data_IF_766246675094
#
_entry.id   IF_766246675094
#
_cell.length_a   1.000
_cell.length_b   1.000
_cell.length_c   1.000
_cell.angle_alpha   90.00
_cell.angle_beta   90.00
_cell.angle_gamma   90.00
#
_symmetry.space_group_name_H-M   'P 1'
#
loop_
_entity.id
_entity.type
_entity.pdbx_description
1 polymer ?
#
# COMPACT_ATOMS: atom_id res chain seq x y z
N UNK A 1 12.63 -3.17 -25.68
CA UNK A 1 14.27 -3.06 -25.06
C UNK A 1 13.72 -2.43 -23.45
N UNK A 2 13.30 -2.92 -22.61
CA UNK A 2 13.44 -2.39 -21.13
C UNK A 2 14.19 -1.20 -21.53
N UNK A 3 13.71 0.13 -21.26
CA UNK A 3 14.58 1.19 -20.52
C UNK A 3 15.02 1.04 -18.97
N UNK A 4 16.40 1.28 -18.84
CA UNK A 4 17.34 0.77 -17.40
C UNK A 4 17.21 2.13 -16.58
N UNK A 5 16.95 3.05 -16.95
CA UNK A 5 17.17 4.61 -16.50
C UNK A 5 15.82 4.41 -15.56
N UNK A 6 15.99 4.91 -14.01
CA UNK A 6 15.36 5.10 -13.04
C UNK A 6 13.64 5.71 -13.64
N UNK A 7 13.86 6.39 -15.03
CA UNK A 7 12.53 6.71 -15.37
C UNK A 7 11.87 5.42 -16.18
N UNK A 8 12.75 5.21 -17.20
CA UNK A 8 12.10 3.44 -17.75
C UNK A 8 11.95 2.64 -16.81
N UNK A 9 12.35 2.60 -15.51
CA UNK A 9 11.82 1.21 -14.77
C UNK A 9 10.31 2.20 -13.90
N UNK A 10 10.12 3.42 -13.30
CA UNK A 10 8.89 4.32 -13.31
C UNK A 10 8.11 4.01 -14.35
N UNK A 11 8.45 4.26 -15.68
CA UNK A 11 7.43 4.08 -16.67
C UNK A 11 6.87 2.27 -16.97
N UNK A 12 7.18 1.70 -17.03
CA UNK A 12 7.40 -0.15 -17.22
C UNK A 12 6.54 -0.33 -16.20
N UNK A 13 6.49 0.03 -14.65
CA UNK A 13 6.15 -0.17 -13.44
C UNK A 13 4.70 0.45 -13.61
N UNK A 14 4.52 1.57 -14.11
CA UNK A 14 2.89 2.23 -14.24
C UNK A 14 1.96 1.70 -15.16
N UNK A 15 2.96 1.34 -16.37
CA UNK A 15 2.31 0.71 -17.57
C UNK A 15 1.90 -0.80 -17.21
N UNK A 16 2.58 -1.50 -16.44
CA UNK A 16 2.38 -2.87 -16.10
C UNK A 16 1.15 -2.18 -14.76
N UNK A 17 0.86 -1.17 -14.50
CA UNK A 17 -0.03 -0.84 -13.37
C UNK A 17 -1.95 -0.66 -13.59
N UNK A 18 -1.61 -0.62 -15.79
CA UNK A 18 -2.39 0.31 -16.33
C UNK A 18 -2.26 1.17 -16.50
N UNK A 19 -1.64 2.48 -15.79
CA UNK A 19 -1.51 3.57 -16.76
C UNK A 19 -1.04 3.65 -17.63
N UNK A 20 -1.87 4.50 -18.82
CA UNK A 20 -1.54 5.18 -19.97
C UNK A 20 -0.57 5.95 -20.14
N UNK A 21 0.67 5.94 -20.88
CA UNK A 21 1.27 6.92 -21.38
C UNK A 21 0.64 7.74 -22.15
N UNK A 22 1.02 9.31 -21.95
CA UNK A 22 0.58 9.82 -23.17
C UNK A 22 1.72 10.52 -24.24
N UNK A 23 1.64 9.68 -25.05
CA UNK A 23 2.64 9.48 -26.07
C UNK A 23 3.14 10.96 -26.59
N UNK A 24 1.97 12.25 -26.66
CA UNK A 24 2.16 13.31 -27.75
C UNK A 24 2.51 14.68 -26.59
N UNK A 25 3.28 14.15 -25.78
CA UNK A 25 3.78 15.02 -24.23
C UNK A 25 2.03 15.49 -24.04
N UNK A 26 2.69 16.29 -22.38
CA UNK A 26 1.29 16.55 -21.58
C UNK A 26 0.92 18.44 -21.99
N UNK A 27 -0.26 18.12 -22.84
CA UNK A 27 -1.11 19.23 -22.83
C UNK A 27 -2.01 19.42 -22.18
N UNK A 28 -2.63 20.69 -21.42
CA UNK A 28 -3.33 21.16 -20.82
C UNK A 28 -4.04 22.54 -21.62
N UNK A 29 -5.68 22.46 -22.00
CA UNK A 29 -5.86 23.20 -22.72
C UNK A 29 -4.81 23.81 -24.06
N UNK A 30 -4.33 25.00 -24.02
CA UNK A 30 -3.39 25.29 -25.03
C UNK A 30 -1.49 25.15 -24.70
N UNK A 31 -1.62 24.99 -23.10
CA UNK A 31 -0.41 24.91 -22.27
C UNK A 31 0.43 23.55 -22.92
N UNK A 32 1.55 23.58 -23.29
CA UNK A 32 1.89 22.30 -23.35
C UNK A 32 3.23 22.05 -22.52
N UNK A 33 3.48 21.15 -21.58
CA UNK A 33 4.57 20.53 -20.82
C UNK A 33 5.52 19.52 -20.99
N UNK A 34 6.50 19.40 -21.00
CA UNK A 34 7.81 18.57 -20.87
C UNK A 34 8.42 18.00 -19.98
N UNK A 35 7.44 16.84 -20.01
CA UNK A 35 8.28 15.88 -18.90
C UNK A 35 9.03 14.26 -19.40
N UNK A 36 9.62 13.91 -18.97
CA UNK A 36 10.29 12.91 -19.08
C UNK A 36 9.04 11.48 -19.31
N UNK A 37 8.26 11.48 -18.56
CA UNK A 37 7.15 10.73 -18.72
C UNK A 37 5.56 11.36 -17.89
N UNK A 38 4.44 10.96 -18.93
CA UNK A 38 3.40 11.51 -18.00
C UNK A 38 1.93 10.42 -18.29
N UNK A 39 1.59 10.60 -17.53
CA UNK A 39 0.46 9.24 -17.37
C UNK A 39 -1.18 9.54 -17.06
N UNK A 40 -2.18 9.01 -17.21
CA UNK A 40 -3.53 8.87 -17.16
C UNK A 40 -4.00 7.76 -16.47
N UNK A 41 -5.14 7.06 -16.11
CA UNK A 41 -5.22 5.76 -16.04
C UNK A 41 -6.45 5.53 -16.77
N UNK A 42 -6.09 4.44 -17.64
CA UNK A 42 -7.53 4.47 -19.09
C UNK A 42 -8.73 4.41 -18.39
N UNK A 43 -9.22 4.26 -17.46
CA UNK A 43 -10.69 4.35 -17.07
C UNK A 43 -10.98 4.99 -16.10
N UNK A 44 -10.03 5.76 -15.72
CA UNK A 44 -10.15 6.88 -14.38
C UNK A 44 -9.79 8.42 -15.08
N UNK A 45 -10.38 9.05 -14.57
CA UNK A 45 -10.62 10.76 -14.80
C UNK A 45 -9.80 11.38 -13.83
N UNK A 46 -9.34 10.62 -12.71
CA UNK A 46 -8.95 11.17 -11.45
C UNK A 46 -7.64 11.56 -11.06
N UNK A 47 -6.65 10.94 -12.17
CA UNK A 47 -5.57 10.77 -11.57
C UNK A 47 -4.82 11.45 -12.66
N UNK A 48 -3.73 12.44 -12.76
CA UNK A 48 -2.33 12.64 -13.79
C UNK A 48 -1.40 12.59 -12.98
N UNK A 49 -0.56 11.48 -13.31
CA UNK A 49 0.77 11.17 -12.72
C UNK A 49 2.25 12.15 -13.80
N UNK A 50 3.09 12.66 -13.04
CA UNK A 50 3.66 13.31 -13.77
C UNK A 50 5.63 12.67 -13.29
N UNK A 51 6.58 12.03 -13.92
CA UNK A 51 7.81 11.63 -14.01
C UNK A 51 8.35 12.78 -13.80
N UNK A 52 9.41 13.24 -13.44
CA UNK A 52 10.31 13.72 -13.56
C UNK A 52 11.85 13.16 -12.32
N UNK A 53 12.91 13.92 -13.19
CA UNK A 53 14.00 13.31 -12.96
C UNK A 53 15.25 14.50 -12.54
N UNK A 54 15.61 14.46 -11.42
CA UNK A 54 16.10 15.70 -10.44
C UNK A 54 17.80 15.27 -10.67
N UNK A 55 18.25 14.47 -11.34
CA UNK A 55 19.46 14.40 -11.98
C UNK A 55 20.00 15.10 -13.27
N UNK A 56 18.62 14.90 -13.77
CA UNK A 56 18.14 15.64 -15.40
C UNK A 56 17.92 17.29 -15.19
N UNK A 57 17.33 17.68 -14.28
CA UNK A 57 16.40 19.23 -13.85
C UNK A 57 16.70 19.50 -12.25
N UNK A 58 16.92 21.03 -12.38
CA UNK A 58 16.96 21.65 -11.36
C UNK A 58 15.68 21.56 -10.11
N UNK A 59 15.49 21.42 -8.92
CA UNK A 59 14.45 21.42 -7.92
C UNK A 59 13.23 22.62 -8.54
N UNK A 60 14.23 24.20 -8.56
CA UNK A 60 13.58 25.41 -9.34
C UNK A 60 13.06 25.60 -10.38
N UNK A 61 13.54 24.62 -11.77
CA UNK A 61 13.15 24.37 -12.47
C UNK A 61 11.52 23.23 -12.82
N UNK A 62 11.86 22.68 -12.08
CA UNK A 62 10.59 21.46 -11.59
C UNK A 62 9.61 21.99 -10.80
N UNK A 63 9.30 23.03 -9.51
CA UNK A 63 8.53 23.03 -9.40
C UNK A 63 8.03 24.29 -10.17
N UNK A 64 8.74 25.34 -10.50
CA UNK A 64 7.76 26.14 -11.53
C UNK A 64 6.78 25.18 -12.75
N UNK A 65 7.50 24.51 -13.49
CA UNK A 65 6.79 23.33 -14.05
C UNK A 65 5.73 22.83 -13.92
N UNK A 66 5.87 22.16 -12.88
CA UNK A 66 4.50 21.74 -11.90
C UNK A 66 3.63 22.84 -11.27
N UNK A 67 4.07 23.62 -10.97
CA UNK A 67 3.06 25.08 -10.84
C UNK A 67 2.13 25.57 -11.74
N UNK A 68 3.27 25.36 -13.06
CA UNK A 68 2.38 25.77 -14.50
C UNK A 68 1.24 24.91 -15.01
N UNK A 69 1.57 23.41 -14.48
CA UNK A 69 0.95 22.03 -15.05
C UNK A 69 -0.38 22.65 -13.69
N UNK A 70 -0.33 22.98 -12.55
CA UNK A 70 -1.65 22.45 -11.52
C UNK A 70 -2.41 24.16 -11.89
N UNK A 71 -1.71 25.12 -12.04
CA UNK A 71 -2.33 26.24 -12.29
C UNK A 71 -3.46 26.10 -14.14
N UNK A 72 -2.64 25.35 -15.10
CA UNK A 72 -3.54 24.95 -16.18
C UNK A 72 -4.86 23.93 -15.92
N UNK A 73 -4.50 23.54 -15.19
CA UNK A 73 -5.82 22.39 -14.49
C UNK A 73 -6.53 22.91 -14.03
N UNK A 74 -6.32 23.77 -13.03
CA UNK A 74 -6.84 24.95 -11.99
C UNK A 74 -8.27 26.04 -13.34
N UNK A 75 -7.08 26.34 -14.32
CA UNK A 75 -7.93 26.98 -15.43
C UNK A 75 -8.99 26.71 -16.41
N UNK A 76 -8.47 25.11 -16.37
CA UNK A 76 -9.26 23.63 -17.40
C UNK A 76 -10.62 23.11 -16.63
N UNK A 77 -10.44 23.96 -15.38
CA UNK A 77 -11.53 23.37 -14.43
C UNK A 77 -11.35 21.47 -14.10
N UNK A 78 -10.37 20.53 -14.52
CA UNK A 78 -10.24 19.88 -13.77
C UNK A 78 -9.85 19.67 -12.50
N UNK A 79 -10.78 18.18 -12.43
CA UNK A 79 -11.19 17.69 -11.34
C UNK A 79 -9.64 16.64 -10.82
N UNK A 80 -8.91 16.40 -11.67
CA UNK A 80 -7.86 15.53 -11.93
C UNK A 80 -6.91 15.81 -10.57
N UNK A 81 -6.56 14.81 -9.64
CA UNK A 81 -5.61 15.13 -8.87
C UNK A 81 -4.24 15.22 -9.52
N UNK A 82 -2.88 15.70 -8.77
CA UNK A 82 -1.59 15.54 -9.38
C UNK A 82 -0.79 14.76 -8.49
N UNK A 83 0.08 14.18 -9.34
CA UNK A 83 0.80 12.81 -8.37
C UNK A 83 2.39 13.28 -9.60
N UNK A 84 3.00 13.51 -8.43
CA UNK A 84 4.68 13.78 -9.36
C UNK A 84 5.78 12.62 -8.55
N UNK A 85 5.88 11.81 -9.32
CA UNK A 85 6.87 10.73 -9.05
C UNK A 85 8.72 11.31 -9.83
N UNK A 86 8.89 11.62 -7.91
CA UNK A 86 10.54 12.16 -8.48
C UNK A 86 11.69 11.15 -8.34
N UNK A 87 12.34 10.68 -9.54
CA UNK A 87 13.69 10.00 -9.78
C UNK A 87 14.96 10.98 -9.47
N UNK A 88 16.05 10.10 -9.13
CA UNK A 88 17.42 10.89 -9.00
C UNK A 88 17.20 11.59 -7.48
N UNK A 89 18.50 12.75 -7.14
CA UNK A 89 18.31 12.77 -6.02
C UNK A 89 17.13 13.29 -5.36
N UNK A 90 17.71 13.26 -3.65
CA UNK A 90 15.95 13.27 -3.09
C UNK A 90 15.62 15.35 -2.91
N UNK A 91 14.61 15.17 -3.56
CA UNK A 91 14.32 16.91 -2.98
C UNK A 91 14.85 17.22 -2.06
N UNK A 92 14.87 18.36 -1.76
CA UNK A 92 15.39 19.34 -0.30
C UNK A 92 13.96 19.73 0.21
N UNK A 93 14.34 20.02 1.33
CA UNK A 93 13.27 19.83 2.44
C UNK A 93 11.83 21.21 2.03
N UNK A 94 12.91 22.37 1.50
CA UNK A 94 12.11 23.71 0.84
C UNK A 94 11.11 23.07 -0.54
N UNK A 95 11.77 22.07 -1.45
CA UNK A 95 11.42 21.82 -3.08
C UNK A 95 10.17 20.82 -2.31
N UNK A 96 9.88 20.15 -0.96
CA UNK A 96 8.91 19.18 -1.14
C UNK A 96 7.79 19.60 -0.79
N UNK A 97 8.17 20.65 0.14
CA UNK A 97 7.18 21.63 0.73
C UNK A 97 6.67 22.36 -0.43
N UNK A 98 7.26 22.79 -1.37
CA UNK A 98 7.03 23.98 -2.74
C UNK A 98 6.03 22.89 -3.31
N UNK A 99 6.21 21.76 -4.18
CA UNK A 99 5.51 20.92 -4.68
C UNK A 99 4.52 20.21 -3.84
N UNK A 100 4.44 19.74 -2.79
CA UNK A 100 3.52 19.63 -2.19
C UNK A 100 2.47 20.33 -1.61
N UNK A 101 2.25 21.26 -2.27
CA UNK A 101 1.10 22.44 -2.09
C UNK A 101 0.55 22.70 -3.19
N UNK A 102 0.93 21.89 -4.27
CA UNK A 102 -0.36 21.88 -5.56
C UNK A 102 -0.47 20.20 -5.64
N UNK A 103 0.46 19.20 -5.57
CA UNK A 103 0.40 17.95 -6.15
C UNK A 103 0.67 17.17 -4.94
N UNK A 104 0.52 15.72 -5.01
CA UNK A 104 1.19 14.81 -4.30
C UNK A 104 2.62 14.51 -4.47
N UNK A 105 3.66 14.37 -3.89
CA UNK A 105 4.98 14.29 -4.26
C UNK A 105 5.60 12.85 -4.08
N UNK A 106 6.27 12.09 -5.03
CA UNK A 106 6.56 10.45 -4.44
C UNK A 106 8.15 10.51 -4.66
N UNK A 107 8.80 11.12 -3.95
CA UNK A 107 10.31 11.05 -3.96
C UNK A 107 11.14 9.36 -4.11
N UNK A 108 11.21 9.25 -5.39
CA UNK A 108 12.04 7.08 -5.04
C UNK A 108 13.20 6.98 -5.06
N UNK A 109 13.81 8.12 -5.03
CA UNK A 109 15.40 8.49 -4.23
C UNK A 109 16.53 7.90 -5.65
N UNK A 110 17.53 7.22 -5.13
CA UNK A 110 18.70 6.67 -6.40
C UNK A 110 18.05 5.54 -6.30
N UNK A 111 17.43 4.83 -6.59
CA UNK A 111 17.17 3.37 -6.72
C UNK A 111 18.10 2.53 -7.59
N UNK A 112 19.31 1.60 -7.10
CA UNK A 112 20.44 1.21 -7.30
C UNK A 112 20.35 -0.18 -6.79
N UNK A 113 20.99 -1.13 -7.12
CA UNK A 113 21.32 -2.26 -6.80
C UNK A 113 20.08 -3.63 -6.97
N UNK A 114 20.18 -4.77 -6.59
CA UNK A 114 19.54 -5.70 -6.98
C UNK A 114 18.40 -6.13 -6.66
N UNK A 115 17.64 -5.17 -5.60
CA UNK A 115 16.62 -5.07 -4.52
C UNK A 115 16.22 -3.77 -5.84
N UNK A 116 16.39 -3.37 -6.40
CA UNK A 116 16.68 -1.78 -6.66
C UNK A 116 14.38 -2.26 -7.39
N UNK A 117 13.82 -3.05 -7.96
CA UNK A 117 12.83 -2.97 -8.28
C UNK A 117 11.69 -3.63 -7.19
N UNK A 118 11.78 -4.36 -6.03
CA UNK A 118 11.25 -4.27 -4.87
C UNK A 118 11.17 -2.77 -4.23
N UNK A 119 12.14 -2.44 -4.45
CA UNK A 119 11.85 -1.00 -3.40
C UNK A 119 11.40 -0.03 -4.27
N UNK A 120 11.81 0.24 -4.99
CA UNK A 120 10.51 1.27 -6.58
C UNK A 120 9.16 0.52 -6.46
N UNK A 121 8.50 -0.29 -6.14
CA UNK A 121 7.22 -1.07 -6.01
C UNK A 121 7.16 -0.58 -4.62
N UNK A 122 7.53 -0.51 -3.45
CA UNK A 122 7.13 -0.10 -2.23
C UNK A 122 6.88 1.60 -2.06
N UNK A 123 8.12 2.28 -2.89
CA UNK A 123 7.73 3.50 -3.21
C UNK A 123 6.39 3.84 -4.39
N UNK A 124 6.26 3.01 -5.05
CA UNK A 124 4.33 3.25 -5.98
C UNK A 124 3.56 2.60 -5.69
N UNK A 125 3.63 1.70 -4.46
CA UNK A 125 2.71 1.01 -3.82
C UNK A 125 1.31 1.87 -3.85
N UNK A 126 1.43 2.59 -3.38
CA UNK A 126 0.27 3.63 -3.62
C UNK A 126 -0.47 4.54 -4.81
N UNK A 127 0.14 3.75 -5.70
CA UNK A 127 -0.59 4.61 -7.30
C UNK A 127 -0.73 2.54 -7.67
N UNK A 128 0.01 1.87 -7.01
CA UNK A 128 -0.42 0.40 -8.01
C UNK A 128 -1.69 -0.35 -7.30
N UNK A 129 -2.12 -1.40 -7.86
CA UNK A 129 -3.23 -1.98 -7.54
C UNK A 129 -3.18 -3.12 -6.24
N UNK A 130 -3.81 -2.50 -5.16
CA UNK A 130 -3.86 -3.62 -3.93
C UNK A 130 -3.94 -5.40 -4.52
N UNK A 131 -3.01 -6.07 -4.07
CA UNK A 131 -2.48 -7.30 -4.38
C UNK A 131 -3.64 -7.86 -2.66
N UNK A 132 -4.86 -8.01 -3.35
CA UNK A 132 -5.57 -8.71 -1.62
C UNK A 132 -4.98 -9.88 -1.95
N UNK A 133 -4.36 -10.90 -0.61
CA UNK A 133 -4.39 -11.87 -1.11
C UNK A 133 -5.64 -13.09 -1.05
N UNK A 134 -5.27 -13.77 -2.30
CA UNK A 134 -7.12 -14.63 -2.37
C UNK A 134 -7.50 -15.02 -1.28
N UNK A 135 -8.64 -15.05 -1.08
CA UNK A 135 -9.49 -15.41 0.23
C UNK A 135 -9.28 -16.82 0.55
N UNK A 136 -8.77 -16.67 1.48
CA UNK A 136 -8.29 -18.83 1.76
C UNK A 136 -9.83 -18.95 2.09
N UNK A 137 -10.52 -20.03 1.55
CA UNK A 137 -11.75 -19.34 1.29
C UNK A 137 -12.22 -19.51 3.30
N UNK A 138 -12.91 -18.90 3.62
CA UNK A 138 -13.39 -18.87 5.09
C UNK A 138 -14.90 -19.15 5.47
N UNK A 139 -15.09 -20.52 4.47
CA UNK A 139 -16.18 -21.33 4.37
C UNK A 139 -15.76 -22.94 4.81
N UNK A 140 -14.48 -22.40 6.11
CA UNK A 140 -14.34 -23.54 7.06
C UNK A 140 -15.01 -23.20 8.21
N UNK A 141 -15.30 -24.25 9.38
CA UNK A 141 -16.15 -24.20 10.59
C UNK A 141 -14.53 -23.63 11.17
N UNK A 142 -15.14 -22.37 11.53
CA UNK A 142 -13.96 -22.18 12.56
C UNK A 142 -13.53 -22.59 13.82
N UNK A 143 -14.83 -22.95 14.53
CA UNK A 143 -14.04 -23.87 15.53
C UNK A 143 -13.93 -25.56 15.31
N UNK A 144 -14.33 -25.98 14.31
CA UNK A 144 -13.32 -26.92 13.42
C UNK A 144 -11.87 -26.61 13.20
N UNK A 145 -11.13 -25.21 12.79
CA UNK A 145 -10.45 -24.68 12.89
C UNK A 145 -9.58 -24.57 14.03
N UNK A 146 -9.97 -24.75 15.14
CA UNK A 146 -9.97 -23.92 16.64
C UNK A 146 -9.66 -25.18 17.28
N UNK A 147 -10.68 -26.40 16.70
CA UNK A 147 -10.31 -28.08 17.61
C UNK A 147 -9.28 -28.37 16.70
N UNK A 148 -9.08 -28.56 15.31
CA UNK A 148 -7.49 -28.88 15.08
C UNK A 148 -6.01 -28.26 15.37
N UNK A 149 -5.99 -26.88 15.53
CA UNK A 149 -5.05 -25.95 16.40
C UNK A 149 -5.13 -26.71 17.91
N UNK A 150 -5.97 -26.66 18.96
CA UNK A 150 -6.17 -27.31 19.89
C UNK A 150 -5.85 -28.86 20.42
N UNK A 151 -5.44 -29.91 19.46
CA UNK A 151 -4.97 -30.87 19.55
C UNK A 151 -3.99 -30.94 20.23
N UNK A 152 -2.71 -29.85 20.50
CA UNK A 152 -1.76 -30.02 20.86
C UNK A 152 -1.53 -29.18 22.63
N UNK A 153 -2.85 -28.34 22.55
CA UNK A 153 -3.00 -28.17 24.05
C UNK A 153 -3.15 -29.13 25.48
N UNK A 154 -3.28 -28.53 26.15
CA UNK A 154 -3.59 -29.25 27.46
C UNK A 154 -5.18 -29.74 27.62
N UNK A 155 -5.27 -30.61 28.10
CA UNK A 155 -7.03 -31.09 28.69
C UNK A 155 -7.58 -30.17 28.97
N UNK A 156 -7.65 -29.65 29.66
CA UNK A 156 -8.13 -28.29 30.31
C UNK A 156 -8.41 -27.40 29.64
N UNK A 157 -7.90 -26.72 28.55
CA UNK A 157 -8.32 -26.02 27.73
C UNK A 157 -8.97 -26.74 26.30
N UNK A 158 -9.01 -28.08 25.45
CA UNK A 158 -9.61 -28.73 25.07
C UNK A 158 -11.16 -28.67 25.37
N UNK A 159 -11.25 -29.55 26.93
CA UNK A 159 -12.36 -28.99 27.60
C UNK A 159 -13.13 -27.98 27.17
N UNK A 160 -12.65 -26.86 27.27
CA UNK A 160 -13.42 -25.33 27.42
C UNK A 160 -13.65 -25.54 26.00
N UNK A 161 -12.90 -25.50 25.11
CA UNK A 161 -12.83 -25.74 23.81
C UNK A 161 -14.14 -26.50 23.08
N UNK A 162 -14.20 -27.55 23.77
CA UNK A 162 -15.30 -28.72 23.33
C UNK A 162 -16.91 -28.57 23.54
N UNK A 163 -16.58 -27.24 24.84
CA UNK A 163 -18.66 -26.71 25.47
C UNK A 163 -18.50 -25.46 25.04
N UNK A 164 -17.54 -24.60 24.17
CA UNK A 164 -17.98 -23.42 23.22
C UNK A 164 -18.76 -23.46 22.35
N UNK A 165 -19.25 -24.20 21.67
CA UNK A 165 -20.48 -24.11 20.63
C UNK A 165 -21.95 -24.04 21.54
N UNK A 166 -21.83 -24.72 22.96
CA UNK A 166 -22.44 -24.12 23.57
C UNK A 166 -23.01 -23.08 24.38
N UNK A 167 -21.83 -21.68 23.77
CA UNK A 167 -21.96 -20.65 24.29
C UNK A 167 -21.64 -20.14 26.12
N UNK A 168 -21.67 -18.87 26.42
CA UNK A 168 -20.90 -18.92 27.16
C UNK A 168 -20.93 -19.31 28.42
N UNK A 169 -22.48 -19.51 28.91
CA UNK A 169 -22.50 -19.98 30.16
C UNK A 169 -21.99 -21.42 30.19
N UNK A 170 -21.97 -22.40 29.34
CA UNK A 170 -21.78 -23.60 29.23
C UNK A 170 -20.26 -23.92 29.53
N UNK A 171 -19.31 -22.51 28.31
CA UNK A 171 -17.81 -22.57 29.27
C UNK A 171 -17.97 -22.28 30.66
N UNK A 172 -18.79 -21.36 31.61
CA UNK A 172 -18.19 -20.97 32.16
C UNK A 172 -18.60 -22.06 33.53
N UNK A 173 -19.51 -22.73 33.22
CA UNK A 173 -20.16 -23.75 33.91
C UNK A 173 -18.82 -25.13 33.93
N UNK A 174 -18.48 -25.30 32.92
CA UNK A 174 -17.27 -26.37 32.81
C UNK A 174 -15.59 -25.93 33.51
N UNK A 175 -15.74 -24.08 33.42
CA UNK A 175 -14.51 -23.89 33.96
C UNK A 175 -14.70 -23.64 35.43
N UNK A 176 -15.86 -23.64 36.56
CA UNK A 176 -16.13 -23.58 37.61
C UNK A 176 -15.83 -25.27 38.20
N UNK A 177 -16.19 -26.34 37.22
CA UNK A 177 -16.51 -27.22 37.33
C UNK A 177 -14.80 -28.23 37.60
N UNK A 178 -14.07 -27.50 36.73
CA UNK A 178 -12.37 -27.77 36.65
C UNK A 178 -11.47 -27.27 38.00
N UNK A 179 -11.78 -25.69 38.18
CA UNK A 179 -11.60 -25.44 39.42
C UNK A 179 -11.52 -25.63 40.91
N UNK A 180 -13.29 -26.65 41.16
CA UNK A 180 -13.53 -27.08 42.38
C UNK A 180 -12.73 -28.11 42.09
N UNK A 181 -12.43 -28.98 41.32
CA UNK A 181 -12.21 -30.21 41.32
C UNK A 181 -10.37 -30.18 41.85
N UNK A 182 -9.90 -29.29 41.30
CA UNK A 182 -8.71 -29.18 41.46
C UNK A 182 -8.21 -28.46 43.21
N UNK A 183 -9.28 -27.61 43.46
CA UNK A 183 -9.27 -27.54 44.89
C UNK A 183 -9.62 -28.63 46.00
N UNK A 184 -10.65 -29.48 45.20
CA UNK A 184 -10.53 -31.02 46.11
C UNK A 184 -9.58 -31.57 46.03
N UNK A 185 -8.35 -31.75 45.32
CA UNK A 185 -7.66 -32.92 45.22
C UNK A 185 -6.48 -31.92 45.51
N UNK A 186 -6.10 -30.49 45.85
CA UNK A 186 -5.39 -30.07 46.47
C UNK A 186 -5.62 -30.46 47.91
N UNK A 187 -6.71 -29.83 48.36
CA UNK A 187 -6.93 -30.52 50.14
C UNK A 187 -6.98 -32.02 50.35
N UNK A 188 -6.88 -32.72 49.45
CA UNK A 188 -6.37 -34.22 50.08
C UNK A 188 -5.04 -34.47 49.72
N UNK A 189 -3.96 -33.87 49.26
CA UNK A 189 -2.46 -33.75 49.37
C UNK A 189 -2.26 -33.22 50.28
N UNK A 190 -2.86 -32.41 51.36
CA UNK A 190 -2.48 -31.68 52.63
C UNK A 190 -2.64 -32.57 53.83
N UNK A 191 -3.16 -33.86 53.72
CA UNK A 191 -3.54 -34.04 54.59
C UNK A 191 -3.14 -36.04 54.75
#
# INVERSE_FOLDING_TARGET
>A
MTDSTPVGRVTATLEDAGYQLISSGLQVGELKFQFPAAFVKANSSAELILVADLASESETQLIRKVDGVARALDIAASTRSLTLVVTGPRPSAAALEALGRVCRILPTGNISGDDGDEVLNNWLAVLLPLSLPQPKSVAGDSLARIHAAAQNLDDTTKKLIDVAPQGKGAVSKELYSIIDTAAVQAKEKTT
#
